data_IF_901776373012
#
_entry.id   IF_901776373012
#
_cell.length_a   1.000
_cell.length_b   1.000
_cell.length_c   1.000
_cell.angle_alpha   90.00
_cell.angle_beta   90.00
_cell.angle_gamma   90.00
#
_symmetry.space_group_name_H-M   'P 1'
#
loop_
_entity.id
_entity.type
_entity.pdbx_description
1 polymer ?
#
# COMPACT_ATOMS: atom_id res chain seq x y z
N UNK A 1 2.75 14.14 5.27
CA UNK A 1 1.18 13.87 4.47
C UNK A 1 1.30 14.56 3.66
N UNK A 2 1.13 15.98 3.76
CA UNK A 2 1.38 17.68 3.01
C UNK A 2 2.01 16.94 1.24
N UNK A 3 3.32 16.56 1.19
CA UNK A 3 3.74 16.59 0.05
C UNK A 3 3.62 15.66 -0.60
N UNK A 4 3.07 14.41 0.09
CA UNK A 4 2.13 13.05 -1.01
C UNK A 4 0.84 13.56 -1.63
N UNK A 5 0.51 14.25 -0.71
CA UNK A 5 -0.86 15.14 -1.61
C UNK A 5 -0.62 16.29 -2.76
N UNK A 6 -0.04 17.10 -2.27
CA UNK A 6 0.89 17.83 -2.93
C UNK A 6 1.35 17.42 -4.15
N UNK A 7 2.42 16.28 -4.00
CA UNK A 7 3.19 15.62 -5.61
C UNK A 7 1.61 15.06 -6.37
N UNK A 8 0.85 14.13 -5.65
CA UNK A 8 -0.64 13.45 -6.60
C UNK A 8 -1.45 14.54 -7.51
N UNK A 9 -1.36 15.59 -6.99
CA UNK A 9 -2.51 17.02 -7.08
C UNK A 9 -1.86 17.69 -8.56
N UNK A 10 -0.71 17.98 -8.13
CA UNK A 10 0.12 18.09 -9.71
C UNK A 10 0.80 16.64 -10.38
N UNK A 11 0.16 15.82 -10.19
CA UNK A 11 0.14 14.38 -11.76
C UNK A 11 -1.90 14.40 -11.86
N UNK A 12 -2.66 15.33 -11.27
CA UNK A 12 -4.10 15.29 -11.78
C UNK A 12 -4.71 13.78 -10.65
N UNK A 13 -4.01 13.56 -9.61
CA UNK A 13 -4.34 13.08 -8.51
C UNK A 13 -4.67 13.33 -7.19
N UNK A 14 -6.05 13.45 -6.79
CA UNK A 14 -7.08 13.51 -5.77
C UNK A 14 -7.23 12.85 -4.72
N UNK A 15 -6.00 11.87 -3.64
CA UNK A 15 -6.26 11.23 -2.64
C UNK A 15 -6.69 11.74 -1.52
N UNK A 16 -7.97 10.47 -1.13
CA UNK A 16 -8.54 10.70 -0.17
C UNK A 16 -8.63 9.82 1.10
N UNK A 17 -8.37 9.80 2.34
CA UNK A 17 -8.17 9.01 2.85
C UNK A 17 -9.44 8.76 4.13
N UNK A 18 -9.82 7.74 4.28
CA UNK A 18 -11.60 7.63 5.16
C UNK A 18 -11.37 6.58 6.13
N UNK A 19 -11.65 6.60 7.28
CA UNK A 19 -11.64 5.43 8.31
C UNK A 19 -12.62 5.49 9.54
N UNK A 20 -12.97 3.88 9.55
CA UNK A 20 -13.94 3.87 10.19
C UNK A 20 -13.19 2.81 11.54
N UNK A 21 -13.12 3.38 12.47
CA UNK A 21 -12.25 2.56 13.92
C UNK A 21 -11.08 1.93 13.09
N UNK A 22 -11.10 0.90 13.43
CA UNK A 22 -9.22 -0.10 12.66
C UNK A 22 -9.16 0.03 11.40
N UNK A 23 -10.61 0.07 11.13
CA UNK A 23 -10.37 0.19 8.89
C UNK A 23 -10.03 1.32 8.95
N UNK A 24 -9.36 1.44 7.34
CA UNK A 24 -9.35 2.86 6.48
C UNK A 24 -9.54 2.50 5.17
N UNK A 25 -10.02 3.16 4.64
CA UNK A 25 -9.94 3.29 2.78
C UNK A 25 -9.04 4.47 2.42
N UNK A 26 -8.29 4.16 1.29
CA UNK A 26 -7.51 5.44 0.29
C UNK A 26 -8.71 5.57 -0.50
N UNK A 27 -8.98 6.54 -1.37
CA UNK A 27 -9.69 6.33 -2.67
C UNK A 27 -8.82 7.48 -3.29
N UNK A 28 -8.53 7.31 -4.53
CA UNK A 28 -7.51 8.22 -5.87
C UNK A 28 -8.78 8.54 -7.10
N UNK A 29 -8.51 9.81 -6.85
CA UNK A 29 -9.96 9.92 -8.19
C UNK A 29 -9.19 11.16 -8.97
N UNK A 30 -8.98 11.02 -10.30
CA UNK A 30 -9.07 12.48 -11.14
C UNK A 30 -9.73 13.73 -10.79
N UNK A 31 -8.78 14.68 -10.81
CA UNK A 31 -8.83 16.31 -10.25
C UNK A 31 -9.97 16.47 -11.20
N UNK A 32 -9.34 16.19 -13.32
CA UNK A 32 -10.45 16.33 -14.42
C UNK A 32 -11.29 16.03 -14.22
N UNK A 33 -11.91 14.55 -14.47
CA UNK A 33 -12.87 14.00 -14.59
C UNK A 33 -13.75 13.55 -13.41
N UNK A 34 -13.31 13.68 -12.36
CA UNK A 34 -13.71 13.58 -11.18
C UNK A 34 -13.92 11.75 -10.54
N UNK A 35 -13.53 11.08 -11.92
CA UNK A 35 -13.50 9.63 -11.71
C UNK A 35 -12.72 8.88 -10.95
N UNK A 36 -13.28 8.05 -10.38
CA UNK A 36 -12.02 6.77 -9.38
C UNK A 36 -11.28 6.52 -10.19
N UNK A 37 -9.72 6.67 -9.75
CA UNK A 37 -8.39 5.46 -10.74
C UNK A 37 -8.48 4.69 -9.57
N UNK A 38 -8.92 4.70 -8.45
CA UNK A 38 -8.51 3.44 -7.88
C UNK A 38 -8.63 3.09 -6.41
N UNK A 39 -8.34 2.42 -5.54
CA UNK A 39 -8.94 2.26 -4.12
C UNK A 39 -8.22 1.79 -3.35
N UNK A 40 -8.33 1.64 -2.15
CA UNK A 40 -7.12 0.92 -1.17
C UNK A 40 -7.65 0.81 0.14
N UNK A 41 -7.23 -0.60 0.83
CA UNK A 41 -8.50 -0.61 2.26
C UNK A 41 -7.22 -1.84 2.83
N UNK A 42 -7.28 -1.23 4.28
CA UNK A 42 -6.25 -2.01 4.87
C UNK A 42 -6.57 -1.85 6.64
N UNK A 43 -6.22 -2.32 7.55
CA UNK A 43 -6.59 -2.33 9.03
C UNK A 43 -5.54 -1.69 9.57
N UNK A 44 -5.68 -1.29 10.63
CA UNK A 44 -4.88 -1.18 12.10
C UNK A 44 -5.23 -1.77 12.76
N UNK A 45 -3.74 -3.21 12.78
CA UNK A 45 -4.25 -4.40 14.04
C UNK A 45 -3.30 -3.75 15.31
N UNK A 46 -4.14 -4.52 16.60
CA UNK A 46 -3.53 -4.05 17.88
C UNK A 46 -2.80 -5.68 18.22
N UNK A 47 -1.80 -5.76 18.32
CA UNK A 47 -1.05 -7.12 18.86
C UNK A 47 -0.32 -7.04 20.15
N UNK A 48 -1.21 -7.51 21.60
CA UNK A 48 -0.06 -7.22 23.00
C UNK A 48 1.09 -7.31 23.14
N UNK A 49 1.84 -7.91 22.37
CA UNK A 49 3.25 -8.25 22.36
C UNK A 49 3.82 -7.71 21.22
N UNK A 50 3.26 -7.53 20.25
CA UNK A 50 3.73 -7.01 19.24
C UNK A 50 3.66 -5.22 18.99
N UNK A 51 2.60 -4.61 19.02
CA UNK A 51 2.18 -3.38 19.57
C UNK A 51 1.15 -3.56 18.17
N UNK A 52 0.96 -1.93 17.28
CA UNK A 52 0.44 -1.49 16.25
C UNK A 52 0.88 -2.05 14.65
N UNK A 53 0.08 -2.95 13.99
CA UNK A 53 0.46 -3.51 12.53
C UNK A 53 -0.23 -2.91 11.65
N UNK A 54 0.18 -2.47 10.28
CA UNK A 54 -0.98 -2.03 9.53
C UNK A 54 -0.85 -2.84 8.31
N UNK A 55 -2.10 -3.48 8.74
CA UNK A 55 -2.15 -5.20 7.82
C UNK A 55 -2.99 -4.07 6.17
N UNK A 56 -2.30 -3.90 5.12
CA UNK A 56 -2.53 -3.80 3.98
C UNK A 56 -3.12 -4.86 3.50
N UNK A 57 -4.91 -4.30 3.30
CA UNK A 57 -5.53 -6.11 2.39
C UNK A 57 -5.59 -5.51 0.55
N UNK A 58 -6.16 -4.65 0.81
CA UNK A 58 -6.19 -4.70 -0.99
C UNK A 58 -5.96 -2.91 -1.32
N UNK A 59 -5.30 -3.51 -2.82
CA UNK A 59 -5.20 -2.27 -3.88
C UNK A 59 -5.90 -2.88 -5.18
N UNK A 60 -6.60 -1.70 -5.67
CA UNK A 60 -7.51 -2.16 -7.08
C UNK A 60 -7.41 -0.65 -7.52
N UNK A 61 -6.98 -0.92 -8.88
CA UNK A 61 -6.99 0.57 -9.85
C UNK A 61 -7.58 0.01 -11.00
N UNK A 62 -8.87 1.00 -11.48
CA UNK A 62 -9.54 1.02 -12.36
C UNK A 62 -9.12 1.00 -14.32
N UNK A 63 -10.05 1.21 -14.78
CA UNK A 63 -9.90 1.48 -16.51
C UNK A 63 -9.11 2.86 -17.02
N UNK A 64 -9.96 3.96 -15.92
CA UNK A 64 -9.82 5.19 -16.37
C UNK A 64 -8.15 5.39 -15.91
N UNK A 65 -7.31 4.84 -15.34
CA UNK A 65 -6.22 5.16 -15.04
C UNK A 65 -4.90 4.89 -16.29
N UNK A 66 -5.56 4.08 -17.25
CA UNK A 66 -5.43 3.72 -18.83
C UNK A 66 -5.06 4.96 -19.76
N UNK A 67 -5.89 6.19 -18.95
CA UNK A 67 -6.29 7.86 -19.98
C UNK A 67 -5.36 8.66 -19.21
N UNK A 68 -4.62 7.96 -18.78
CA UNK A 68 -3.99 9.10 -17.92
C UNK A 68 -2.48 9.27 -18.01
N UNK A 69 -2.04 10.38 -18.12
CA UNK A 69 -0.75 10.65 -18.58
C UNK A 69 0.52 9.85 -17.55
N UNK A 70 -0.26 9.68 -15.99
CA UNK A 70 0.82 9.08 -15.00
C UNK A 70 0.47 7.55 -15.34
N UNK A 71 1.22 7.10 -14.78
CA UNK A 71 1.24 5.72 -14.74
C UNK A 71 0.87 4.89 -14.06
N UNK A 72 0.20 3.44 -14.00
CA UNK A 72 -0.51 2.88 -13.22
C UNK A 72 0.36 2.47 -11.93
N UNK A 73 1.77 2.62 -12.12
CA UNK A 73 2.75 2.44 -11.06
C UNK A 73 2.55 3.39 -10.29
N UNK A 74 2.89 5.24 -11.19
CA UNK A 74 2.63 6.15 -10.07
C UNK A 74 1.50 6.23 -9.13
N UNK A 75 0.28 6.04 -9.93
CA UNK A 75 -0.67 5.89 -9.10
C UNK A 75 -0.90 5.34 -7.78
N UNK A 76 -0.43 3.76 -8.19
CA UNK A 76 -0.63 2.83 -6.84
C UNK A 76 0.62 2.95 -6.61
N UNK A 77 2.13 3.70 -6.84
CA UNK A 77 2.91 4.70 -5.34
C UNK A 77 2.48 5.52 -4.43
N UNK A 78 1.58 6.51 -4.98
CA UNK A 78 1.23 7.30 -4.22
C UNK A 78 -0.50 6.36 -3.10
N UNK A 79 -0.93 5.95 -3.55
CA UNK A 79 -1.72 5.29 -2.51
C UNK A 79 -1.12 4.58 -1.52
N UNK A 80 -0.04 3.95 -1.81
CA UNK A 80 0.74 2.69 -1.22
C UNK A 80 1.82 4.02 -0.22
N UNK A 81 1.77 5.55 -0.58
CA UNK A 81 2.57 6.10 0.25
C UNK A 81 1.62 6.78 1.52
N UNK A 82 0.51 6.96 0.79
CA UNK A 82 -0.76 7.31 1.80
C UNK A 82 -0.82 6.70 2.85
N UNK A 83 -1.22 4.98 2.54
CA UNK A 83 -1.16 3.89 3.82
C UNK A 83 -0.02 4.11 4.49
N UNK A 84 1.42 3.89 4.01
CA UNK A 84 2.43 3.87 4.76
C UNK A 84 2.22 4.67 5.61
N UNK A 85 2.45 6.10 5.20
CA UNK A 85 2.23 7.75 5.79
C UNK A 85 1.39 7.20 7.20
N UNK A 86 0.30 7.07 7.00
CA UNK A 86 -0.88 6.60 7.51
C UNK A 86 -0.26 5.88 9.05
N UNK A 87 -0.28 4.38 8.38
CA UNK A 87 0.27 3.35 9.55
C UNK A 87 1.37 4.17 10.53
N UNK A 88 1.65 4.92 9.96
CA UNK A 88 3.52 5.87 10.52
C UNK A 88 2.96 6.60 11.56
N UNK A 89 1.85 7.36 10.92
CA UNK A 89 1.28 8.27 11.78
C UNK A 89 0.05 7.50 12.98
N UNK A 90 -0.19 6.24 12.74
CA UNK A 90 -0.87 5.85 13.73
C UNK A 90 -0.06 4.90 15.04
N UNK A 91 1.32 4.63 14.82
CA UNK A 91 2.21 4.46 15.71
C UNK A 91 2.31 2.51 15.14
N UNK A 92 2.09 2.26 13.90
CA UNK A 92 2.94 1.42 13.44
C UNK A 92 4.12 1.11 13.16
N UNK A 93 4.73 0.21 13.57
CA UNK A 93 6.18 -0.26 13.42
C UNK A 93 6.41 -0.93 11.88
N UNK A 94 4.90 -1.85 12.05
CA UNK A 94 5.25 -2.88 10.94
C UNK A 94 4.45 -2.41 10.09
N UNK A 95 4.75 -2.77 8.79
CA UNK A 95 3.43 -2.81 7.48
C UNK A 95 3.91 -4.58 7.27
N UNK A 96 2.35 -5.05 6.99
CA UNK A 96 2.12 -6.25 6.82
C UNK A 96 1.19 -6.81 5.22
N UNK A 97 1.68 -7.45 3.99
CA UNK A 97 0.95 -7.71 3.26
C UNK A 97 0.38 -9.23 2.50
N UNK A 98 -0.51 -9.64 2.10
CA UNK A 98 -0.20 -11.14 1.54
C UNK A 98 -0.20 -10.75 -0.41
N UNK A 99 0.90 -11.53 -0.82
CA UNK A 99 1.73 -11.28 -2.18
C UNK A 99 0.98 -12.65 -2.56
N UNK A 100 -0.92 -12.43 -2.78
CA UNK A 100 -1.34 -13.87 -3.18
C UNK A 100 -0.87 -14.56 -4.32
N UNK A 101 -1.43 -15.60 -4.27
CA UNK A 101 -0.93 -16.92 -5.22
C UNK A 101 -2.01 -17.21 -5.83
N UNK A 102 -2.78 -16.66 -6.91
CA UNK A 102 -3.74 -16.70 -8.37
C UNK A 102 -3.39 -17.56 -9.13
N UNK A 103 -1.80 -17.46 -9.30
CA UNK A 103 -1.04 -18.25 -10.06
C UNK A 103 0.46 -18.06 -9.82
N UNK A 104 1.36 -19.19 -10.01
CA UNK A 104 2.59 -18.91 -9.08
C UNK A 104 3.34 -17.85 -10.53
N UNK A 105 3.39 -17.59 -11.82
CA UNK A 105 3.65 -16.71 -12.35
C UNK A 105 3.36 -15.31 -12.00
N UNK A 106 2.06 -15.21 -11.64
CA UNK A 106 1.94 -13.84 -11.09
C UNK A 106 2.42 -13.42 -9.80
N UNK A 107 2.01 -14.34 -9.03
CA UNK A 107 3.04 -14.83 -7.99
C UNK A 107 4.11 -14.16 -7.87
N UNK A 108 5.33 -15.02 -7.95
CA UNK A 108 6.65 -14.83 -8.52
C UNK A 108 6.49 -13.45 -8.77
N UNK A 109 5.81 -12.36 -9.79
CA UNK A 109 6.06 -11.47 -9.83
C UNK A 109 5.46 -9.77 -8.73
N UNK A 110 4.46 -10.73 -8.08
CA UNK A 110 4.36 -10.13 -7.38
C UNK A 110 5.07 -9.71 -6.10
N UNK A 111 5.61 -10.96 -5.34
CA UNK A 111 6.62 -11.23 -4.77
C UNK A 111 8.01 -10.12 -4.90
N UNK A 112 8.36 -10.62 -6.21
CA UNK A 112 9.83 -9.71 -6.96
C UNK A 112 9.69 -7.49 -6.86
N UNK A 113 8.33 -7.79 -6.72
CA UNK A 113 7.39 -6.03 -7.19
C UNK A 113 7.73 -5.85 -5.93
N UNK A 114 7.39 -6.56 -4.28
CA UNK A 114 6.91 -6.27 -3.01
C UNK A 114 8.47 -5.72 -2.32
N UNK A 115 9.35 -7.00 -2.80
CA UNK A 115 10.88 -6.79 -2.61
C UNK A 115 11.35 -5.26 -2.49
N UNK A 116 11.47 -5.56 -4.39
CA UNK A 116 11.72 -4.13 -4.72
C UNK A 116 11.68 -2.94 -4.12
N UNK A 117 10.05 -2.93 -3.52
CA UNK A 117 9.32 -1.34 -3.02
C UNK A 117 9.99 -1.55 -1.54
N UNK A 118 10.19 -2.44 -0.63
CA UNK A 118 11.09 -2.69 0.29
C UNK A 118 10.63 -3.92 1.17
N UNK A 119 9.38 -4.81 1.52
CA UNK A 119 9.10 -5.75 1.61
C UNK A 119 9.99 -6.93 1.57
N UNK A 120 9.81 -7.73 2.61
CA UNK A 120 10.87 -8.78 3.12
C UNK A 120 9.73 -10.04 2.81
N UNK A 121 9.85 -11.14 2.70
CA UNK A 121 8.93 -12.44 2.58
C UNK A 121 9.09 -12.58 3.71
N UNK A 122 8.24 -13.50 4.68
CA UNK A 122 8.43 -14.05 6.29
C UNK A 122 7.64 -15.20 5.99
N UNK A 123 6.61 -15.41 5.88
CA UNK A 123 5.99 -16.90 5.66
C UNK A 123 5.65 -16.97 4.56
N UNK A 124 5.40 -18.38 4.02
CA UNK A 124 4.44 -18.91 2.71
C UNK A 124 3.03 -19.72 3.95
N UNK A 125 1.97 -18.66 2.98
CA UNK A 125 1.20 -19.57 4.01
C UNK A 125 0.56 -20.67 3.13
N UNK A 126 0.77 -21.45 3.45
CA UNK A 126 0.66 -22.97 1.95
C UNK A 126 -1.15 -23.25 2.45
N UNK A 127 -1.55 -23.01 3.39
CA UNK A 127 -2.85 -23.98 3.56
C UNK A 127 -2.59 -24.64 4.24
N UNK A 128 -1.31 -26.01 4.63
CA UNK A 128 -1.02 -27.18 5.01
C UNK A 128 -1.31 -27.48 6.55
N UNK A 129 -0.79 -26.17 7.67
CA UNK A 129 -0.46 -26.29 9.06
C UNK A 129 -2.29 -25.70 9.62
N UNK A 130 -2.41 -26.18 10.97
CA UNK A 130 -3.54 -24.95 11.62
C UNK A 130 -3.53 -23.33 11.97
N UNK A 131 -1.74 -22.95 11.90
CA UNK A 131 -1.72 -21.56 11.69
C UNK A 131 -1.86 -21.33 10.05
N UNK A 132 -1.82 -21.95 8.98
CA UNK A 132 -1.76 -21.77 7.69
C UNK A 132 -3.51 -21.39 7.59
N UNK A 133 -4.30 -22.07 8.47
CA UNK A 133 -5.94 -22.21 8.27
C UNK A 133 -6.31 -20.62 8.84
N UNK A 134 -5.66 -20.45 9.98
CA UNK A 134 -5.71 -18.92 10.62
C UNK A 134 -5.48 -17.80 9.50
N UNK A 135 -3.98 -17.94 9.01
CA UNK A 135 -3.38 -16.84 8.38
C UNK A 135 -4.69 -16.90 6.70
N UNK A 136 -4.94 -17.98 6.80
CA UNK A 136 -6.10 -17.97 5.54
C UNK A 136 -7.40 -17.27 5.64
N UNK A 137 -7.90 -17.62 6.48
CA UNK A 137 -9.02 -17.04 7.59
C UNK A 137 -8.36 -15.26 7.38
N UNK A 138 -7.72 -15.03 8.09
CA UNK A 138 -7.06 -13.48 8.04
C UNK A 138 -6.84 -13.04 6.37
N UNK A 139 -6.33 -13.61 5.85
CA UNK A 139 -5.87 -13.11 4.57
C UNK A 139 -7.24 -13.17 2.92
N UNK A 140 -7.82 -14.21 2.99
CA UNK A 140 -8.50 -14.83 2.30
C UNK A 140 -7.77 -15.91 1.06
N UNK A 141 -6.79 -16.22 1.70
CA UNK A 141 -6.02 -17.15 0.14
C UNK A 141 -4.38 -17.55 0.63
N UNK A 142 -4.36 -18.44 -0.47
CA UNK A 142 -2.59 -18.91 -0.03
C UNK A 142 -2.21 -17.82 -0.73
N UNK A 143 -0.58 -17.71 -0.16
CA UNK A 143 0.21 -16.51 -0.52
C UNK A 143 1.62 -16.36 -0.01
N UNK A 144 2.71 -15.58 -0.31
CA UNK A 144 3.72 -15.10 0.82
C UNK A 144 2.63 -13.94 1.66
N UNK A 145 3.36 -14.57 2.94
CA UNK A 145 3.20 -12.88 3.70
C UNK A 145 4.64 -11.90 3.55
N UNK A 146 4.47 -10.78 3.45
CA UNK A 146 5.45 -9.89 3.36
C UNK A 146 5.62 -9.08 4.45
N UNK A 147 6.70 -8.88 5.16
CA UNK A 147 6.62 -7.44 5.95
C UNK A 147 7.45 -6.50 5.65
N UNK A 148 7.76 -4.91 6.43
CA UNK A 148 8.17 -4.39 6.21
C UNK A 148 8.12 -3.07 7.51
N UNK A 149 9.53 -2.96 7.52
CA UNK A 149 9.50 -1.76 8.69
C UNK A 149 8.80 0.07 8.02
N UNK A 150 7.82 0.24 8.50
CA UNK A 150 7.05 1.46 8.44
C UNK A 150 7.93 2.48 7.93
N UNK A 151 8.64 3.17 8.97
CA UNK A 151 9.88 3.51 8.61
C UNK A 151 11.06 3.76 7.73
N UNK A 152 11.30 2.47 7.87
CA UNK A 152 12.47 2.65 6.14
C UNK A 152 11.49 2.50 4.98
N UNK A 153 10.36 2.43 5.39
CA UNK A 153 9.30 2.35 4.14
C UNK A 153 9.25 3.90 3.70
N UNK A 154 8.97 4.77 4.59
CA UNK A 154 8.78 6.16 4.81
C UNK A 154 10.04 7.14 4.09
N UNK A 155 11.29 6.54 4.97
CA UNK A 155 12.60 7.09 4.03
C UNK A 155 12.78 6.62 2.59
N UNK A 156 12.52 5.48 2.66
CA UNK A 156 12.56 4.97 1.03
C UNK A 156 11.77 6.01 -0.23
N UNK A 157 10.80 5.87 0.21
CA UNK A 157 9.47 6.39 -0.25
C UNK A 157 9.69 7.35 -0.64
N UNK A 158 9.83 8.56 0.46
CA UNK A 158 10.00 10.23 0.66
C UNK A 158 11.03 11.06 -0.41
N UNK A 159 11.80 9.94 -0.70
CA UNK A 159 12.81 10.89 -1.90
C UNK A 159 12.31 10.82 -3.45
N UNK A 160 10.87 10.33 -3.58
CA UNK A 160 9.90 10.13 -4.81
C UNK A 160 9.16 11.48 -4.51
N UNK A 161 8.88 12.04 -3.71
CA UNK A 161 7.75 12.96 -3.42
C UNK A 161 8.36 14.02 -3.12
N UNK A 162 9.32 14.15 -2.35
CA UNK A 162 9.87 15.73 -2.38
C UNK A 162 9.96 16.38 -4.06
N UNK A 163 9.38 17.53 -3.76
CA UNK A 163 9.60 18.54 -4.57
C UNK A 163 10.74 19.09 -4.32
N UNK A 164 11.16 19.21 -5.29
CA UNK A 164 12.59 19.63 -5.42
C UNK A 164 12.19 21.38 -5.30
N UNK A 165 12.31 22.16 -4.88
CA UNK A 165 12.45 23.59 -4.58
C UNK A 165 13.81 23.83 -4.79
N UNK A 166 14.19 23.23 -6.25
CA UNK A 166 15.32 24.52 -6.77
C UNK A 166 14.24 25.39 -6.90
N UNK A 167 14.58 26.50 -6.21
CA UNK A 167 14.37 28.02 -6.33
C UNK A 167 15.20 28.06 -7.03
N UNK A 168 14.37 28.74 -8.71
CA UNK A 168 15.60 30.08 -9.61
C UNK A 168 15.65 31.09 -8.35
N UNK A 169 17.69 31.26 -8.47
CA UNK A 169 17.98 32.12 -7.71
C UNK A 169 18.20 32.81 -8.93
#
# INVERSE_FOLDING_TARGET
MSDILQSSKAQNIDLRLQTLGPFFRITAKSLETNKELGKADGIIRVWWNKGKILHLDSIKLTKETLGMDTSIFGIGLFIGAVMIRYGYDCGCKTAELLAINDSDLYHAKLVKFYKRIGFEPVYEVTGSSLSDLADQLVWGGVGTRMDANVERLLVKWCTRFTTNKRSDS
#
